data_IF_814384113738
#
_entry.id   IF_814384113738
#
_cell.length_a   1.000
_cell.length_b   1.000
_cell.length_c   1.000
_cell.angle_alpha   90.00
_cell.angle_beta   90.00
_cell.angle_gamma   90.00
#
_symmetry.space_group_name_H-M   'P 1'
#
loop_
_entity.id
_entity.type
_entity.pdbx_description
1 polymer ?
#
# COMPACT_ATOMS: atom_id res chain seq x y z
N UNK A 1 5.58 7.15 14.58
CA UNK A 1 6.44 6.47 13.39
C UNK A 1 5.71 7.64 12.13
N UNK A 2 4.11 7.48 11.64
CA UNK A 2 3.67 8.00 10.99
C UNK A 2 2.36 9.15 11.87
N UNK A 3 2.17 10.31 11.70
CA UNK A 3 1.00 10.70 12.03
C UNK A 3 1.13 12.17 11.18
N UNK A 4 -0.80 11.96 10.40
CA UNK A 4 -1.52 13.16 10.17
C UNK A 4 -2.61 13.78 10.94
N UNK A 5 -1.89 15.01 11.10
CA UNK A 5 -2.87 15.87 11.89
C UNK A 5 -3.79 16.59 11.12
N UNK A 6 -5.39 16.52 11.45
CA UNK A 6 -6.19 17.54 10.58
C UNK A 6 -5.70 17.51 9.46
N UNK A 7 -5.46 16.33 8.32
CA UNK A 7 -5.07 16.71 7.15
C UNK A 7 -6.32 17.16 6.29
N UNK A 8 -6.32 17.79 5.29
CA UNK A 8 -7.41 17.75 4.34
C UNK A 8 -6.67 18.06 2.95
N UNK A 9 -7.31 17.10 1.89
CA UNK A 9 -6.80 17.55 0.27
C UNK A 9 -7.78 17.86 -0.33
N UNK A 10 -7.46 18.80 -1.39
CA UNK A 10 -8.45 19.32 -2.53
C UNK A 10 -7.68 18.94 -3.72
N UNK A 11 -8.51 18.83 -5.20
CA UNK A 11 -8.60 18.87 -6.39
C UNK A 11 -9.38 20.00 -6.82
N UNK A 12 -8.24 20.95 -6.75
CA UNK A 12 -9.05 22.96 -7.55
C UNK A 12 -10.17 22.92 -6.40
N UNK A 13 -11.54 22.46 -6.75
CA UNK A 13 -12.63 23.26 -5.39
C UNK A 13 -13.47 22.09 -4.98
N UNK A 14 -12.59 20.58 -5.57
CA UNK A 14 -12.90 19.37 -4.94
C UNK A 14 -12.02 19.00 -3.76
N UNK A 15 -12.88 19.37 -2.41
CA UNK A 15 -12.35 18.37 -1.26
C UNK A 15 -12.72 17.18 -1.58
N UNK A 16 -11.34 15.84 -1.36
CA UNK A 16 -11.27 15.02 -1.57
C UNK A 16 -10.91 13.95 -0.32
N UNK A 17 -10.38 14.94 0.90
CA UNK A 17 -10.14 14.55 1.91
C UNK A 17 -10.77 15.66 3.37
N UNK A 18 -11.26 15.56 3.93
CA UNK A 18 -11.40 16.41 5.31
C UNK A 18 -11.35 16.28 6.40
N UNK A 19 -10.63 16.65 7.22
CA UNK A 19 -10.15 16.80 8.62
C UNK A 19 -9.68 15.21 8.90
N UNK A 20 -9.03 14.74 8.24
CA UNK A 20 -8.36 13.33 8.37
C UNK A 20 -7.19 13.47 9.50
N UNK A 21 -7.28 12.63 10.19
CA UNK A 21 -6.19 12.09 11.08
C UNK A 21 -5.92 10.65 11.48
N UNK A 22 -4.91 10.57 11.73
CA UNK A 22 -4.12 8.93 11.79
C UNK A 22 -3.00 9.12 12.36
N UNK A 23 -2.34 8.27 13.31
CA UNK A 23 -1.50 7.80 14.12
C UNK A 23 -1.31 6.27 13.91
N UNK A 24 0.38 5.69 13.82
CA UNK A 24 0.62 4.76 13.47
C UNK A 24 2.18 4.57 14.11
N UNK A 25 2.26 3.48 14.63
CA UNK A 25 3.36 3.15 15.49
C UNK A 25 4.00 1.64 14.25
N UNK A 26 5.30 1.62 14.46
CA UNK A 26 6.43 1.06 13.91
C UNK A 26 5.95 -0.78 14.18
N UNK A 27 5.76 -1.50 12.75
CA UNK A 27 5.16 -2.25 12.61
C UNK A 27 3.77 -2.83 12.67
N UNK A 28 2.76 -1.43 12.70
CA UNK A 28 1.19 -1.29 13.08
C UNK A 28 0.98 -1.66 11.34
N UNK A 29 -0.43 -2.81 11.71
CA UNK A 29 -1.19 -2.77 10.12
C UNK A 29 -2.64 -1.88 10.55
N UNK A 30 -2.99 -0.85 9.53
CA UNK A 30 -3.59 -0.34 9.75
C UNK A 30 -4.57 -0.42 8.43
N UNK A 31 -6.00 -0.31 8.57
CA UNK A 31 -6.58 -0.56 7.20
C UNK A 31 -7.59 0.53 7.00
N UNK A 32 -7.43 1.32 6.09
CA UNK A 32 -8.69 2.54 5.51
C UNK A 32 -9.20 1.98 4.44
N UNK A 33 -10.28 1.59 4.88
CA UNK A 33 -11.33 1.14 4.19
C UNK A 33 -12.48 1.98 4.09
N UNK A 34 -13.71 1.45 3.11
CA UNK A 34 -14.96 2.01 2.25
C UNK A 34 -14.90 2.15 1.18
N UNK A 35 -16.23 3.23 0.59
CA UNK A 35 -16.49 2.42 -0.33
C UNK A 35 -15.16 3.67 -1.55
N UNK A 36 -15.35 3.43 -3.12
CA UNK A 36 -14.13 3.88 -4.17
C UNK A 36 -14.89 5.04 -4.44
N UNK A 37 -13.90 5.92 -4.45
CA UNK A 37 -13.97 7.63 -3.89
C UNK A 37 -14.51 7.96 -2.38
N UNK A 38 -14.15 7.75 -1.85
CA UNK A 38 -13.66 8.13 -0.60
C UNK A 38 -12.72 8.85 -0.03
N UNK A 39 -11.86 8.98 -0.84
CA UNK A 39 -10.94 9.45 -0.60
C UNK A 39 -9.44 8.88 -0.25
N UNK A 40 -9.74 7.50 0.21
CA UNK A 40 -8.51 6.40 0.87
C UNK A 40 -7.22 7.03 -0.36
N UNK A 41 -6.89 6.60 -1.15
CA UNK A 41 -5.97 6.98 -2.55
C UNK A 41 -5.18 8.07 -2.35
N UNK A 42 -6.27 9.59 -2.42
CA UNK A 42 -5.69 10.21 -2.05
C UNK A 42 -5.05 10.55 -0.78
N UNK A 43 -5.61 10.10 0.65
CA UNK A 43 -4.56 10.01 1.65
C UNK A 43 -3.25 9.17 1.20
N UNK A 44 -2.94 8.05 0.98
CA UNK A 44 -1.88 7.68 0.42
C UNK A 44 -0.83 8.23 -0.62
N UNK A 45 -1.38 8.67 -1.36
CA UNK A 45 -0.38 10.27 -2.26
C UNK A 45 -0.47 11.40 -1.62
N UNK A 46 -1.20 11.79 -1.09
CA UNK A 46 -0.72 12.91 0.24
C UNK A 46 0.36 12.20 1.00
N UNK A 47 0.83 10.92 1.71
CA UNK A 47 1.79 11.26 2.46
C UNK A 47 3.18 11.13 1.46
N UNK A 48 3.06 10.78 0.07
CA UNK A 48 4.05 10.49 -0.64
C UNK A 48 4.48 11.56 -1.57
N UNK A 49 3.44 12.71 -1.52
CA UNK A 49 3.52 14.41 -1.84
C UNK A 49 3.37 13.87 -3.53
N UNK A 50 2.61 12.68 -3.60
CA UNK A 50 2.19 12.64 -5.12
C UNK A 50 0.50 12.61 -5.73
N UNK A 51 0.36 14.03 -4.78
CA UNK A 51 -1.16 14.47 -5.50
C UNK A 51 -0.87 14.24 -7.08
N UNK A 52 -2.21 13.97 -7.80
CA UNK A 52 -1.79 14.27 -9.40
C UNK A 52 -3.11 15.20 -9.55
N UNK A 53 -2.69 15.84 -10.88
CA UNK A 53 -4.08 17.03 -11.59
C UNK A 53 -4.17 18.50 -10.37
N UNK A 54 -2.97 18.79 -9.66
CA UNK A 54 -2.88 20.11 -8.90
C UNK A 54 -3.60 19.77 -7.48
N UNK A 55 -3.86 18.72 -7.27
CA UNK A 55 -4.06 17.99 -5.82
C UNK A 55 -3.11 18.45 -4.82
N UNK A 56 -3.38 19.40 -3.89
CA UNK A 56 -2.24 19.76 -2.36
C UNK A 56 -3.38 19.18 -1.41
N UNK A 57 -2.51 19.17 -0.80
CA UNK A 57 -2.98 19.20 1.00
C UNK A 57 -3.40 20.61 1.88
N UNK A 58 -4.26 20.91 2.06
CA UNK A 58 -4.82 22.11 1.93
C UNK A 58 -4.77 22.92 3.63
N UNK A 59 -5.14 21.91 4.98
CA UNK A 59 -4.94 22.01 5.83
C UNK A 59 -3.99 20.83 6.46
N UNK A 60 -3.08 20.94 7.72
CA UNK A 60 -2.81 19.96 8.68
C UNK A 60 -1.48 19.64 7.99
N UNK A 61 -1.05 19.21 8.63
CA UNK A 61 0.26 18.06 8.84
C UNK A 61 0.67 16.59 8.39
N UNK A 62 2.01 16.26 7.86
CA UNK A 62 2.09 14.73 7.53
C UNK A 62 3.21 14.83 8.30
N UNK A 63 3.73 13.76 9.27
CA UNK A 63 4.81 13.96 10.29
C UNK A 63 5.40 12.05 9.76
N UNK A 64 6.59 11.85 9.58
CA UNK A 64 7.17 10.38 9.35
C UNK A 64 8.25 10.87 9.93
N UNK A 65 8.73 9.92 11.32
CA UNK A 65 9.84 9.77 11.79
C UNK A 65 10.13 11.19 11.96
N UNK A 66 9.34 11.94 12.40
CA UNK A 66 9.42 13.29 13.41
C UNK A 66 9.76 14.45 12.13
N UNK A 67 9.76 14.33 11.18
CA UNK A 67 9.99 15.51 9.95
C UNK A 67 8.52 15.26 8.94
N UNK A 68 8.41 16.55 9.08
CA UNK A 68 6.83 16.79 8.34
C UNK A 68 7.11 16.67 6.54
N UNK A 69 6.67 15.96 6.20
CA UNK A 69 6.50 15.59 4.94
C UNK A 69 6.43 16.76 3.85
N UNK A 70 4.98 17.43 4.15
CA UNK A 70 5.34 18.88 3.53
C UNK A 70 6.13 19.46 3.17
N UNK A 71 7.41 19.60 4.10
CA UNK A 71 8.21 20.49 3.74
C UNK A 71 9.38 20.27 3.42
N UNK A 72 9.34 18.43 2.69
CA UNK A 72 10.59 18.18 1.81
C UNK A 72 10.90 18.20 1.19
N UNK A 73 12.03 18.52 0.32
CA UNK A 73 12.65 19.19 -0.62
C UNK A 73 12.69 18.14 -2.00
N UNK A 74 12.81 18.32 -3.24
CA UNK A 74 13.14 17.37 -4.15
C UNK A 74 13.97 16.22 -4.18
N UNK A 75 15.09 16.93 -3.62
CA UNK A 75 16.13 15.94 -3.13
C UNK A 75 16.09 14.90 -1.87
N UNK A 76 15.52 15.23 -0.88
CA UNK A 76 15.14 14.98 0.14
C UNK A 76 13.98 13.60 -0.15
N UNK A 77 12.89 13.57 -1.24
CA UNK A 77 12.11 12.86 -1.44
C UNK A 77 12.78 12.04 -2.26
N UNK A 78 13.90 11.88 -2.77
CA UNK A 78 14.39 10.85 -3.07
C UNK A 78 15.39 9.07 -2.20
N UNK A 79 15.27 10.07 -0.87
CA UNK A 79 15.87 9.46 0.27
C UNK A 79 14.31 8.54 0.69
N UNK A 80 13.63 9.79 0.88
CA UNK A 80 12.29 8.93 1.74
C UNK A 80 11.70 7.65 1.15
N UNK A 81 11.14 8.38 -0.31
CA UNK A 81 10.91 7.25 -1.56
C UNK A 81 11.35 6.21 -2.04
N UNK A 82 10.98 5.50 -1.72
CA UNK A 82 11.37 3.87 -1.98
C UNK A 82 12.26 3.39 -1.25
N UNK A 83 12.98 4.08 -0.34
CA UNK A 83 13.72 3.75 1.43
C UNK A 83 12.96 3.08 2.16
N UNK A 84 12.66 4.66 2.61
CA UNK A 84 11.89 4.81 3.99
C UNK A 84 10.59 4.61 4.47
N UNK A 85 9.72 4.92 2.78
CA UNK A 85 8.05 4.87 3.09
C UNK A 85 8.42 4.35 1.34
N UNK A 86 7.46 3.24 0.66
CA UNK A 86 7.13 2.45 -0.26
C UNK A 86 5.93 2.36 -0.43
N UNK A 87 5.35 1.84 -1.73
CA UNK A 87 4.38 2.00 -2.40
C UNK A 87 3.78 0.37 -3.23
N UNK A 88 3.35 -0.09 -2.54
CA UNK A 88 2.75 -0.77 -3.79
C UNK A 88 1.36 -0.21 -4.44
N UNK A 89 1.42 -0.40 -5.22
CA UNK A 89 0.04 0.21 -6.62
C UNK A 89 -0.95 -1.07 -6.61
N UNK A 90 -2.27 -0.51 -7.06
CA UNK A 90 -3.30 -1.66 -6.97
C UNK A 90 -3.04 -2.50 -8.55
N UNK A 91 -2.23 -2.32 -9.37
CA UNK A 91 -2.39 -2.99 -10.65
C UNK A 91 -0.68 -2.47 -10.98
N UNK A 92 0.27 -3.86 -9.89
CA UNK A 92 1.80 -3.51 -10.07
C UNK A 92 2.08 -3.77 -11.83
N UNK A 93 1.42 -4.79 -12.70
CA UNK A 93 1.60 -4.97 -14.18
C UNK A 93 1.25 -3.40 -15.02
N UNK A 94 0.33 -2.78 -14.89
CA UNK A 94 -0.05 -1.35 -15.39
C UNK A 94 1.42 -0.32 -15.32
N UNK A 95 2.07 -0.52 -13.72
CA UNK A 95 2.76 0.71 -13.66
C UNK A 95 4.22 -0.23 -14.21
N UNK A 96 4.82 -0.95 -14.75
CA UNK A 96 5.61 -2.02 -15.32
C UNK A 96 5.54 -1.08 -16.84
N UNK A 97 6.71 -0.68 -17.63
CA UNK A 97 6.90 -0.56 -19.08
C UNK A 97 6.96 -1.71 -19.65
N UNK A 98 6.34 -1.71 -20.20
CA UNK A 98 5.64 -3.31 -20.85
C UNK A 98 6.65 -3.66 -22.20
N UNK A 99 7.47 -2.62 -22.47
CA UNK A 99 8.38 -2.94 -23.95
C UNK A 99 9.98 -3.63 -23.05
N UNK A 100 9.95 -3.03 -21.93
CA UNK A 100 10.86 -3.51 -21.11
C UNK A 100 11.02 -4.87 -20.37
N UNK A 101 12.06 -5.11 -20.01
CA UNK A 101 12.35 -6.81 -19.26
C UNK A 101 12.39 -6.50 -17.69
N UNK A 102 11.71 -7.01 -17.10
CA UNK A 102 11.52 -6.97 -15.41
C UNK A 102 12.79 -6.81 -14.95
N UNK A 103 14.00 -7.33 -15.25
CA UNK A 103 15.49 -7.62 -14.53
C UNK A 103 15.98 -6.10 -15.01
N UNK A 104 15.51 -5.34 -16.03
CA UNK A 104 15.71 -4.14 -16.44
C UNK A 104 15.37 -2.95 -15.61
N UNK A 105 13.96 -3.34 -15.73
CA UNK A 105 13.30 -2.25 -14.46
C UNK A 105 13.28 -2.46 -13.35
N UNK A 106 14.12 -3.40 -12.95
CA UNK A 106 13.95 -3.67 -11.60
C UNK A 106 15.29 -3.66 -10.49
N UNK A 107 16.60 -3.81 -11.80
CA UNK A 107 17.96 -3.02 -12.03
C UNK A 107 18.07 -1.37 -11.85
N UNK A 108 17.14 -0.74 -12.41
CA UNK A 108 17.17 0.32 -12.44
C UNK A 108 16.43 1.39 -11.93
N UNK A 109 15.40 0.61 -11.28
CA UNK A 109 15.10 1.12 -9.66
C UNK A 109 15.75 1.02 -8.37
N UNK A 110 16.81 -0.48 -8.54
CA UNK A 110 17.80 -0.34 -7.52
C UNK A 110 18.48 0.40 -7.58
N UNK A 111 19.51 0.62 -8.64
CA UNK A 111 20.93 1.76 -8.97
C UNK A 111 19.90 3.60 -9.35
N UNK A 112 18.97 3.31 -8.90
CA UNK A 112 18.01 4.81 -8.78
C UNK A 112 18.68 5.58 -6.86
N UNK A 113 18.81 4.09 -6.16
CA UNK A 113 18.74 4.67 -4.35
C UNK A 113 20.01 4.39 -4.13
N UNK A 114 21.12 3.66 -5.02
CA UNK A 114 21.94 2.63 -4.41
C UNK A 114 23.19 2.83 -5.81
N UNK A 115 24.36 2.80 -5.31
CA UNK A 115 25.53 3.40 -6.57
C UNK A 115 25.86 1.03 -6.30
N UNK A 116 24.69 0.49 -7.16
CA UNK A 116 25.26 -0.75 -7.98
C UNK A 116 25.87 -0.32 -9.27
N UNK A 117 26.40 -1.68 -9.81
CA UNK A 117 26.95 -2.13 -11.39
C UNK A 117 25.49 -2.91 -11.78
N UNK A 118 25.51 -3.24 -12.88
CA UNK A 118 24.16 -3.83 -13.51
C UNK A 118 24.09 -5.39 -12.95
N UNK A 119 25.41 -5.57 -12.69
CA UNK A 119 25.21 -7.30 -12.32
C UNK A 119 24.78 -7.02 -10.89
N UNK A 120 25.29 -6.24 -10.11
CA UNK A 120 24.93 -6.44 -8.79
C UNK A 120 23.42 -6.28 -8.42
N UNK A 121 23.09 -5.20 -9.45
CA UNK A 121 21.58 -4.93 -9.12
C UNK A 121 20.43 -5.77 -9.45
N UNK A 122 21.09 -6.78 -10.93
CA UNK A 122 20.42 -8.31 -11.19
C UNK A 122 20.16 -9.18 -10.11
N UNK A 123 21.44 -9.27 -9.58
CA UNK A 123 21.88 -10.30 -8.58
C UNK A 123 20.55 -10.15 -7.00
N UNK A 124 20.33 -8.80 -6.86
CA UNK A 124 20.29 -8.00 -5.57
C UNK A 124 18.31 -8.59 -6.47
N UNK A 125 17.75 -7.91 -7.36
CA UNK A 125 16.76 -7.97 -7.69
C UNK A 125 16.36 -9.60 -7.73
N UNK A 126 16.90 -10.53 -8.41
CA UNK A 126 16.69 -11.81 -8.45
C UNK A 126 16.65 -12.66 -6.99
N UNK A 127 17.37 -12.24 -6.07
CA UNK A 127 17.45 -12.50 -4.47
C UNK A 127 16.21 -12.26 -3.93
N UNK A 128 15.43 -10.92 -4.51
CA UNK A 128 13.97 -10.52 -3.97
C UNK A 128 12.70 -11.58 -4.48
N UNK A 129 13.26 -11.36 -5.88
CA UNK A 129 12.25 -12.09 -6.46
C UNK A 129 11.92 -13.76 -5.77
N UNK A 130 13.01 -14.14 -5.56
CA UNK A 130 13.13 -15.39 -4.55
C UNK A 130 12.46 -15.47 -3.17
N UNK A 131 13.03 -14.01 -2.64
CA UNK A 131 12.32 -13.86 -1.34
C UNK A 131 10.64 -14.05 -0.89
N UNK A 132 9.95 -13.12 -2.49
CA UNK A 132 8.50 -13.30 -2.83
C UNK A 132 8.30 -14.91 -2.99
N UNK A 133 8.63 -15.84 -2.75
CA UNK A 133 8.53 -17.12 -3.53
C UNK A 133 8.11 -17.27 -4.82
N UNK A 134 8.59 -16.43 -5.94
CA UNK A 134 8.16 -16.26 -6.98
C UNK A 134 8.82 -17.83 -7.60
N UNK A 135 8.71 -18.75 -9.01
CA UNK A 135 9.05 -19.71 -9.20
C UNK A 135 10.12 -18.88 -10.41
N UNK A 136 11.50 -19.71 -10.19
CA UNK A 136 12.37 -19.36 -11.41
C UNK A 136 12.59 -18.29 -11.52
N UNK A 137 13.26 -17.31 -10.30
CA UNK A 137 13.37 -15.98 -10.47
C UNK A 137 13.85 -15.03 -11.09
N UNK A 138 15.35 -16.05 -12.10
CA UNK A 138 16.22 -15.38 -13.33
C UNK A 138 15.62 -16.09 -14.48
N UNK A 139 14.29 -16.71 -14.53
CA UNK A 139 13.26 -16.49 -15.40
C UNK A 139 12.73 -14.91 -16.06
N UNK A 140 12.17 -15.29 -14.30
CA UNK A 140 11.50 -13.62 -14.63
C UNK A 140 11.82 -12.16 -14.49
N UNK A 141 13.28 -12.59 -14.23
CA UNK A 141 14.31 -11.35 -14.54
C UNK A 141 14.35 -11.25 -15.59
N UNK A 142 14.27 -12.22 -17.09
CA UNK A 142 14.63 -12.01 -18.42
C UNK A 142 12.85 -12.36 -19.11
N UNK A 143 11.94 -12.37 -18.56
CA UNK A 143 10.66 -12.08 -19.19
C UNK A 143 10.21 -10.40 -19.13
N UNK A 144 9.05 -10.17 -20.01
CA UNK A 144 8.31 -9.03 -19.97
C UNK A 144 7.19 -9.33 -18.85
N UNK A 145 6.65 -7.90 -18.43
CA UNK A 145 5.27 -8.02 -17.76
C UNK A 145 4.45 -8.77 -18.17
N UNK A 146 4.07 -8.36 -19.56
CA UNK A 146 3.10 -9.31 -20.33
C UNK A 146 2.97 -10.71 -20.01
N UNK A 147 4.33 -11.58 -20.04
CA UNK A 147 4.61 -12.92 -19.81
C UNK A 147 4.15 -13.24 -18.80
N UNK A 148 3.87 -12.44 -17.44
CA UNK A 148 3.30 -13.09 -16.68
C UNK A 148 2.21 -12.78 -15.74
N UNK A 149 1.74 -13.62 -15.40
CA UNK A 149 0.31 -13.45 -14.54
C UNK A 149 0.25 -12.37 -13.93
N UNK A 150 -1.12 -11.72 -13.60
CA UNK A 150 -0.88 -10.65 -12.93
C UNK A 150 -0.85 -10.62 -11.29
N UNK A 151 -0.77 -12.21 -10.68
CA UNK A 151 -0.52 -12.29 -9.18
C UNK A 151 1.21 -12.22 -8.99
N UNK A 152 1.62 -12.83 -10.39
CA UNK A 152 3.18 -12.55 -10.66
C UNK A 152 3.75 -11.12 -10.88
N UNK A 153 2.88 -10.40 -11.66
CA UNK A 153 3.35 -9.20 -11.72
C UNK A 153 3.18 -8.53 -10.26
N UNK A 154 2.03 -8.41 -9.46
CA UNK A 154 1.82 -7.76 -8.15
C UNK A 154 2.93 -8.22 -7.32
N UNK A 155 3.45 -9.35 -7.14
CA UNK A 155 4.69 -10.53 -6.45
C UNK A 155 5.61 -9.50 -6.92
N UNK A 156 6.21 -8.99 -8.20
CA UNK A 156 7.68 -8.46 -8.47
C UNK A 156 7.66 -7.26 -8.21
N UNK A 157 6.16 -6.34 -8.06
CA UNK A 157 6.03 -5.09 -7.73
C UNK A 157 6.36 -5.09 -5.91
N UNK A 158 5.72 -5.74 -5.54
CA UNK A 158 6.01 -6.21 -3.93
C UNK A 158 7.27 -6.15 -3.35
N UNK A 159 8.01 -7.25 -4.39
CA UNK A 159 9.42 -7.64 -4.34
C UNK A 159 10.15 -6.01 -4.68
N UNK A 160 9.76 -5.56 -5.74
CA UNK A 160 10.57 -4.02 -5.48
C UNK A 160 10.49 -2.88 -4.52
N UNK A 161 9.21 -2.67 -3.86
CA UNK A 161 8.77 -1.76 -2.84
C UNK A 161 9.30 -2.19 -1.70
N UNK A 162 9.39 -3.96 -1.42
CA UNK A 162 10.20 -4.29 -0.31
C UNK A 162 11.95 -4.38 0.02
N UNK A 163 12.18 -4.00 -1.32
CA UNK A 163 14.04 -3.94 -1.74
C UNK A 163 15.13 -2.96 -0.97
N UNK A 164 14.58 -1.92 0.15
CA UNK A 164 15.17 -0.97 0.80
C UNK A 164 14.19 -1.83 2.18
N UNK A 165 13.42 -2.59 2.13
CA UNK A 165 12.87 -2.96 3.85
C UNK A 165 12.33 -1.85 4.10
N UNK A 166 11.61 -0.92 3.96
CA UNK A 166 10.79 0.19 4.28
C UNK A 166 10.17 0.06 5.51
N UNK A 167 10.54 1.02 6.51
CA UNK A 167 9.92 1.53 7.74
C UNK A 167 8.11 1.83 7.50
N UNK A 168 7.56 2.25 6.28
CA UNK A 168 6.41 2.33 5.81
C UNK A 168 6.09 1.87 4.75
N UNK A 169 4.91 0.94 4.66
CA UNK A 169 4.52 0.44 3.44
C UNK A 169 3.18 0.38 2.91
N UNK A 170 3.18 1.67 2.17
CA UNK A 170 1.59 1.93 1.80
C UNK A 170 0.84 0.71 0.70
N UNK A 171 -0.33 -0.05 0.88
CA UNK A 171 -0.76 -0.65 0.29
C UNK A 171 -2.00 -0.15 -0.72
N UNK A 172 -2.21 0.31 -2.30
CA UNK A 172 -3.22 0.81 -2.49
C UNK A 172 -4.00 -0.32 -3.22
N UNK A 173 -4.91 -1.01 -2.55
CA UNK A 173 -5.63 -2.07 -3.12
C UNK A 173 -4.89 -2.95 -3.55
N UNK A 174 -3.69 -4.11 -2.82
CA UNK A 174 -2.97 -4.86 -3.49
C UNK A 174 -3.34 -5.59 -3.72
N UNK A 175 -4.79 -6.24 -3.74
CA UNK A 175 -5.25 -7.68 -4.01
C UNK A 175 -6.70 -7.36 -4.77
N UNK A 176 -7.18 -6.48 -5.22
CA UNK A 176 -8.63 -6.26 -5.93
C UNK A 176 -8.56 -6.66 -7.62
N UNK A 177 -7.64 -6.77 -8.51
CA UNK A 177 -7.38 -7.27 -9.79
C UNK A 177 -6.84 -8.94 -9.68
N UNK A 178 -7.30 -9.60 -8.68
CA UNK A 178 -7.09 -11.12 -8.53
C UNK A 178 -7.91 -11.62 -8.12
N UNK A 179 -7.62 -13.23 -8.33
CA UNK A 179 -8.28 -14.48 -7.72
C UNK A 179 -8.43 -14.49 -6.53
N UNK A 180 -8.87 -15.20 -5.41
CA UNK A 180 -9.19 -15.13 -4.65
C UNK A 180 -7.36 -16.30 -3.62
N UNK A 181 -7.64 -17.07 -4.34
CA UNK A 181 -6.00 -17.59 -4.40
C UNK A 181 -4.95 -16.74 -4.20
N UNK A 182 -4.75 -16.00 -5.44
CA UNK A 182 -3.47 -15.37 -5.22
C UNK A 182 -3.90 -14.20 -4.33
N UNK A 183 -5.15 -13.90 -4.26
CA UNK A 183 -5.30 -12.74 -3.06
C UNK A 183 -4.89 -13.42 -1.58
N UNK A 184 -5.28 -14.52 -0.92
CA UNK A 184 -4.68 -15.19 -0.33
C UNK A 184 -3.10 -15.17 -0.06
N UNK A 185 -2.57 -15.49 -0.62
CA UNK A 185 -1.23 -15.44 -1.17
C UNK A 185 -0.57 -14.15 -0.38
N UNK A 186 -0.44 -13.01 -1.46
CA UNK A 186 -0.51 -11.92 -0.89
C UNK A 186 -1.20 -11.00 0.24
N UNK A 187 -2.11 -11.64 0.62
CA UNK A 187 -2.22 -11.09 2.17
C UNK A 187 -1.34 -11.69 3.22
N UNK A 188 -1.27 -13.34 3.26
CA UNK A 188 0.26 -14.04 3.74
C UNK A 188 1.53 -13.23 3.53
N UNK A 189 1.87 -13.05 2.16
CA UNK A 189 2.94 -12.31 2.29
C UNK A 189 3.27 -10.74 2.99
N UNK A 190 1.93 -10.14 2.96
CA UNK A 190 1.88 -8.91 3.34
C UNK A 190 2.45 -9.15 5.08
N UNK A 191 1.30 -10.40 5.85
CA UNK A 191 1.56 -10.28 6.89
C UNK A 191 3.11 -10.87 7.61
N UNK A 192 3.55 -11.58 6.54
CA UNK A 192 5.09 -11.91 6.64
C UNK A 192 6.14 -10.79 6.88
N UNK A 193 6.10 -9.75 5.78
CA UNK A 193 6.54 -8.49 5.64
C UNK A 193 6.73 -7.55 7.00
N UNK A 194 5.47 -7.62 7.63
CA UNK A 194 5.64 -7.42 8.90
C UNK A 194 6.01 -7.87 9.98
N UNK A 195 5.75 -9.35 10.08
CA UNK A 195 6.55 -9.69 11.21
C UNK A 195 8.15 -9.95 11.19
N UNK A 196 8.78 -10.42 9.45
CA UNK A 196 10.37 -10.61 9.47
C UNK A 196 10.74 -9.37 9.61
N UNK A 197 10.54 -8.14 9.02
CA UNK A 197 11.36 -7.02 8.61
C UNK A 197 10.52 -5.28 10.13
N UNK A 198 9.35 -5.73 10.74
CA UNK A 198 8.79 -5.07 11.48
C UNK A 198 8.35 -3.92 10.48
N UNK A 199 7.82 -3.86 9.60
CA UNK A 199 7.14 -3.25 8.58
C UNK A 199 6.22 -2.69 8.90
N UNK A 200 5.80 -1.23 9.01
CA UNK A 200 4.40 -1.07 9.41
C UNK A 200 3.51 -1.08 7.89
N UNK A 201 2.66 -0.75 7.79
CA UNK A 201 1.23 -1.14 7.12
C UNK A 201 0.24 -0.26 6.55
N UNK A 202 0.26 1.15 6.03
CA UNK A 202 -1.10 1.59 5.68
C UNK A 202 -1.97 0.79 4.15
N UNK A 203 -3.08 0.24 4.62
CA UNK A 203 -3.87 -0.55 3.77
C UNK A 203 -4.76 0.00 3.15
N UNK A 204 -4.73 0.48 2.53
CA UNK A 204 -6.36 0.67 1.81
C UNK A 204 -6.90 -0.29 0.94
N UNK A 205 -8.34 -0.94 1.55
CA UNK A 205 -8.69 -1.79 0.61
C UNK A 205 -10.22 -1.69 1.04
N UNK A 206 -11.07 -2.11 -0.31
CA UNK A 206 -12.67 -2.46 -0.22
C UNK A 206 -13.08 -3.97 0.52
N UNK A 207 -12.00 -4.32 0.50
CA UNK A 207 -12.43 -6.05 1.05
C UNK A 207 -12.14 -5.83 2.71
N UNK A 208 -13.58 -5.74 3.22
CA UNK A 208 -13.16 -5.70 4.65
C UNK A 208 -12.70 -7.06 5.37
N UNK A 209 -12.44 -8.49 4.12
CA UNK A 209 -12.07 -9.87 4.88
C UNK A 209 -10.54 -9.72 4.92
N UNK A 210 -9.49 -9.06 3.75
CA UNK A 210 -8.65 -8.72 3.85
C UNK A 210 -8.21 -7.75 4.96
N UNK A 211 -8.89 -6.54 4.99
CA UNK A 211 -8.44 -6.05 6.72
C UNK A 211 -8.63 -6.96 7.50
N UNK A 212 -10.19 -7.65 8.11
CA UNK A 212 -9.89 -8.47 9.51
C UNK A 212 -9.00 -9.10 9.41
N UNK A 213 -8.36 -9.83 8.30
CA UNK A 213 -7.08 -10.68 8.40
C UNK A 213 -5.55 -10.04 9.14
N UNK A 214 -5.65 -8.94 8.31
CA UNK A 214 -4.40 -8.67 8.20
C UNK A 214 -4.21 -7.07 9.39
N UNK A 215 -5.12 -6.32 9.68
CA UNK A 215 -5.33 -4.95 10.17
C UNK A 215 -4.91 -5.24 11.95
N UNK A 216 -4.53 -4.47 12.48
CA UNK A 216 -4.43 -4.46 13.98
C UNK A 216 -5.69 -3.11 14.09
N UNK A 217 -5.88 -2.23 13.49
CA UNK A 217 -7.08 -1.21 13.31
C UNK A 217 -7.79 -0.87 12.28
N UNK A 218 -8.63 -0.50 11.75
CA UNK A 218 -9.64 -0.29 11.04
C UNK A 218 -10.04 1.27 10.86
N UNK A 219 -9.83 1.93 10.15
CA UNK A 219 -10.83 3.21 9.92
C UNK A 219 -11.64 3.18 8.74
N UNK A 220 -12.64 3.39 9.20
CA UNK A 220 -13.96 3.72 7.76
C UNK A 220 -13.73 4.94 7.48
N UNK A 221 -13.68 5.31 6.17
CA UNK A 221 -14.11 6.65 5.58
C UNK A 221 -15.28 6.36 4.28
N UNK A 222 -16.12 7.40 4.58
CA UNK A 222 -16.90 8.08 3.61
C UNK A 222 -16.77 9.74 2.99
N UNK A 223 -17.02 9.87 2.13
CA UNK A 223 -16.95 11.23 1.95
C UNK A 223 -15.52 11.93 2.37
N UNK A 224 -14.53 11.41 1.89
CA UNK A 224 -13.14 12.67 2.94
C UNK A 224 -13.46 12.53 4.04
N UNK A 225 -13.88 11.93 4.44
CA UNK A 225 -14.02 11.58 5.93
C UNK A 225 -14.17 10.57 7.24
N UNK A 226 -13.57 10.15 8.23
CA UNK A 226 -13.71 9.06 8.70
C UNK A 226 -15.16 8.88 9.09
N UNK A 227 -15.37 8.11 9.20
CA UNK A 227 -17.10 7.47 9.86
C UNK A 227 -16.73 7.19 10.91
N UNK A 228 -16.10 6.24 11.25
CA UNK A 228 -15.87 5.29 12.38
C UNK A 228 -13.73 5.03 12.60
N UNK A 229 -13.66 4.93 13.75
CA UNK A 229 -12.23 4.21 13.66
C UNK A 229 -11.39 3.22 14.87
N UNK A 230 -11.30 2.26 14.86
CA UNK A 230 -11.16 1.10 16.02
C UNK A 230 -10.10 0.20 15.78
N UNK A 231 -9.62 -0.82 17.57
CA UNK A 231 -9.02 -1.89 16.69
C UNK A 231 -10.15 -2.63 15.62
N UNK A 232 -9.46 -3.49 15.13
CA UNK A 232 -10.10 -4.22 14.21
C UNK A 232 -11.56 -5.47 15.28
N UNK A 233 -10.95 -6.05 15.99
CA UNK A 233 -12.33 -6.57 16.88
C UNK A 233 -13.58 -6.07 17.40
N UNK A 234 -13.74 -4.47 17.43
CA UNK A 234 -14.13 -3.57 17.53
C UNK A 234 -15.24 -3.16 16.50
N UNK A 235 -14.15 -2.90 15.06
CA UNK A 235 -14.97 -2.34 14.21
C UNK A 235 -16.26 -4.06 13.60
N UNK A 236 -15.13 -4.83 13.57
CA UNK A 236 -16.05 -5.60 12.79
C UNK A 236 -16.97 -6.82 13.64
N UNK A 237 -16.92 -6.94 15.10
CA UNK A 237 -17.99 -7.15 15.62
C UNK A 237 -18.84 -6.40 16.85
N UNK A 238 -18.49 -5.07 17.03
CA UNK A 238 -18.97 -4.15 17.44
C UNK A 238 -19.53 -3.02 17.39
N UNK A 239 -19.35 -2.70 15.96
CA UNK A 239 -19.68 -1.50 15.51
C UNK A 239 -21.04 -0.94 15.46
N UNK A 240 -21.77 0.51 15.97
CA UNK A 240 -22.77 0.58 16.29
C UNK A 240 -23.41 1.95 15.24
N UNK A 241 -22.21 1.61 13.87
CA UNK A 241 -21.74 2.67 12.70
C UNK A 241 -22.61 2.05 11.78
N UNK A 242 -24.01 3.14 11.20
CA UNK A 242 -24.83 2.54 10.36
C UNK A 242 -24.28 2.03 8.78
N UNK A 243 -23.16 2.85 8.43
CA UNK A 243 -22.25 2.71 7.35
C UNK A 243 -21.45 1.81 7.19
N UNK A 244 -20.61 2.04 8.96
CA UNK A 244 -19.79 0.43 8.70
C UNK A 244 -20.71 -0.98 8.66
N UNK A 245 -21.85 -0.83 9.13
CA UNK A 245 -22.98 -1.91 9.57
C UNK A 245 -22.94 -2.46 7.79
N UNK A 246 -23.16 -1.43 7.11
CA UNK A 246 -23.82 -2.03 5.89
C UNK A 246 -23.03 -2.28 5.15
N UNK A 247 -21.50 -1.86 5.32
CA UNK A 247 -20.27 -2.54 4.54
C UNK A 247 -20.13 -4.13 5.07
N UNK A 248 -20.16 -4.51 6.07
CA UNK A 248 -20.11 -5.42 7.10
C UNK A 248 -20.83 -6.46 5.85
N UNK A 249 -22.29 -6.06 6.29
CA UNK A 249 -23.54 -6.97 5.72
C UNK A 249 -23.11 -7.03 3.79
N UNK A 250 -22.68 -6.07 3.04
CA UNK A 250 -22.16 -6.49 2.25
C UNK A 250 -20.91 -7.96 1.60
N UNK A 251 -20.29 -7.94 2.86
CA UNK A 251 -19.17 -9.54 2.53
C UNK A 251 -20.19 -10.74 2.26
N UNK A 252 -19.34 -11.29 1.42
CA UNK A 252 -20.53 -12.49 1.15
C UNK A 252 -20.44 -13.27 2.37
N UNK A 253 -21.11 -14.44 2.50
CA UNK A 253 -21.44 -15.41 3.49
C UNK A 253 -20.82 -16.50 2.51
N UNK A 254 -20.10 -17.79 3.23
CA UNK A 254 -20.68 -19.08 2.83
C UNK A 254 -20.48 -19.93 4.04
N UNK A 255 -21.79 -20.62 3.82
CA UNK A 255 -22.31 -21.90 4.84
C UNK A 255 -23.39 -20.69 5.72
N UNK A 256 -23.26 -19.52 5.93
CA UNK A 256 -23.91 -19.20 7.04
C UNK A 256 -23.03 -18.27 8.06
N UNK A 257 -21.73 -18.28 7.69
CA UNK A 257 -21.04 -17.84 8.64
C UNK A 257 -19.90 -16.56 7.61
N UNK A 258 -19.35 -15.72 8.27
CA UNK A 258 -18.89 -14.46 7.92
C UNK A 258 -17.81 -14.58 7.47
N UNK A 259 -17.06 -14.33 6.73
CA UNK A 259 -15.55 -14.75 6.17
C UNK A 259 -14.68 -13.20 6.88
N UNK A 260 -15.16 -12.81 8.25
CA UNK A 260 -14.70 -11.59 8.96
C UNK A 260 -14.61 -11.67 10.28
#
# INVERSE_FOLDING_TARGET
MLELDHVSIAYGETQAVEDFSLHMEPGEIVSLVGESGSGKTSVIRGILGLLPGGGAVTQGNIVFDGKNLLDVTPEQWRTVRGREISMIFQDSGAMMNPTRKIGTVFAEYLRTHEKLTKKEALEKGTRMLARMRLPSPENIMRSYPFQLSGGMQQRVGIAMAMSYEPKLLLADEPTSALDVTTQAQIVGEMARLRRDYGTAILLVTHNLGVAAYLSDRILVMRQGRIEEAGDRDSILKSSTNAYTRSLLESVPTMGGVRYV
#
